data_IF_360495141387
#
_entry.id   IF_360495141387
#
_cell.length_a   1.000
_cell.length_b   1.000
_cell.length_c   1.000
_cell.angle_alpha   90.00
_cell.angle_beta   90.00
_cell.angle_gamma   90.00
#
_symmetry.space_group_name_H-M   'P 1'
#
loop_
_entity.id
_entity.type
_entity.pdbx_description
1 polymer ?
#
# COMPACT_ATOMS: atom_id res chain seq x y z
N UNK A 1 -2.71 -8.20 -2.52
CA UNK A 1 -1.34 -8.93 -1.98
C UNK A 1 -0.16 -8.34 -1.40
N UNK A 2 -0.48 -6.75 -1.67
CA UNK A 2 0.61 -5.72 -1.46
C UNK A 2 0.55 -5.83 0.60
N UNK A 3 1.02 -6.26 1.32
CA UNK A 3 1.15 -6.15 2.71
C UNK A 3 2.32 -6.69 3.58
N UNK A 4 2.67 -6.41 4.74
CA UNK A 4 3.39 -7.30 5.45
C UNK A 4 4.45 -8.30 4.93
N UNK A 5 5.29 -7.59 4.15
CA UNK A 5 6.76 -8.14 3.74
C UNK A 5 7.74 -7.95 4.55
N UNK A 6 8.18 -7.67 5.49
CA UNK A 6 8.77 -7.56 6.63
C UNK A 6 9.17 -9.02 7.40
N UNK A 7 10.35 -9.49 7.43
CA UNK A 7 10.42 -10.72 8.19
C UNK A 7 10.18 -10.60 9.92
N UNK A 8 9.92 -11.72 10.38
CA UNK A 8 10.36 -11.32 11.69
C UNK A 8 11.59 -11.19 12.19
N UNK A 9 12.94 -11.91 11.65
CA UNK A 9 14.44 -11.74 11.94
C UNK A 9 14.47 -11.04 10.72
N UNK A 10 15.57 -9.95 11.04
CA UNK A 10 16.29 -9.47 9.65
C UNK A 10 16.94 -10.05 8.31
N UNK A 11 17.59 -11.13 9.18
CA UNK A 11 18.16 -12.63 8.38
C UNK A 11 17.39 -13.33 7.45
N UNK A 12 15.88 -13.58 7.91
CA UNK A 12 15.02 -14.52 7.38
C UNK A 12 14.12 -14.10 6.39
N UNK A 13 14.68 -13.27 5.11
CA UNK A 13 13.91 -12.32 3.97
C UNK A 13 13.42 -13.49 2.88
N UNK A 14 12.14 -13.24 2.75
CA UNK A 14 11.71 -13.83 1.68
C UNK A 14 12.34 -13.13 0.35
N UNK A 15 13.06 -14.02 -0.34
CA UNK A 15 13.75 -13.96 -1.75
C UNK A 15 12.98 -14.40 -3.14
N UNK A 16 13.07 -13.70 -4.24
CA UNK A 16 13.22 -14.40 -5.30
C UNK A 16 13.94 -13.85 -6.23
N UNK A 17 14.96 -14.43 -6.92
CA UNK A 17 15.72 -14.43 -7.84
C UNK A 17 14.79 -14.00 -9.49
N UNK A 18 14.89 -12.57 -10.26
CA UNK A 18 14.24 -12.66 -11.37
C UNK A 18 15.47 -11.94 -12.80
N UNK A 19 15.52 -12.62 -13.22
CA UNK A 19 16.43 -12.40 -14.30
C UNK A 19 17.76 -11.96 -13.94
N UNK A 20 18.57 -12.89 -12.88
CA UNK A 20 19.74 -12.46 -12.23
C UNK A 20 19.90 -11.29 -11.25
N UNK A 21 18.74 -10.38 -10.86
CA UNK A 21 18.91 -10.33 -9.73
C UNK A 21 17.83 -10.88 -8.28
N UNK A 22 18.16 -10.83 -7.45
CA UNK A 22 17.71 -11.17 -5.96
C UNK A 22 16.85 -10.20 -5.49
N UNK A 23 15.49 -10.00 -5.26
CA UNK A 23 14.75 -8.87 -4.86
C UNK A 23 13.98 -9.73 -3.34
N UNK A 24 14.02 -8.90 -2.61
CA UNK A 24 13.24 -8.69 -1.17
C UNK A 24 12.02 -7.70 -0.97
N UNK A 25 11.25 -7.62 0.03
CA UNK A 25 10.47 -6.98 0.51
C UNK A 25 9.05 -6.55 -0.93
N UNK A 26 8.41 -5.64 -0.86
CA UNK A 26 7.38 -5.82 -1.91
C UNK A 26 7.99 -5.89 -3.57
N UNK A 27 9.08 -6.03 -3.71
CA UNK A 27 9.74 -6.53 -5.27
C UNK A 27 10.06 -8.12 -5.22
N UNK A 28 9.98 -8.67 -4.17
CA UNK A 28 9.29 -10.17 -3.73
C UNK A 28 8.53 -10.74 -4.55
N UNK A 29 7.23 -10.15 -4.21
CA UNK A 29 5.88 -10.42 -4.89
C UNK A 29 5.84 -9.87 -6.48
N UNK A 30 6.32 -9.10 -6.71
CA UNK A 30 6.13 -8.75 -8.05
C UNK A 30 7.18 -9.60 -9.29
N UNK A 31 8.54 -9.97 -8.62
CA UNK A 31 9.44 -11.15 -9.21
C UNK A 31 8.61 -12.76 -9.30
N UNK A 32 7.63 -12.83 -8.22
CA UNK A 32 7.07 -14.02 -8.03
C UNK A 32 6.02 -14.19 -9.22
N UNK A 33 4.92 -13.33 -9.06
CA UNK A 33 3.94 -13.17 -10.21
C UNK A 33 4.59 -13.05 -11.25
N UNK A 34 5.92 -12.33 -11.63
CA UNK A 34 6.42 -12.38 -13.24
C UNK A 34 6.80 -13.72 -13.65
N UNK A 35 7.68 -14.11 -12.55
CA UNK A 35 7.80 -15.17 -13.02
C UNK A 35 6.89 -16.57 -13.11
N UNK A 36 5.70 -16.39 -12.28
CA UNK A 36 4.27 -17.19 -12.75
C UNK A 36 3.61 -16.70 -13.94
N UNK A 37 3.76 -16.20 -14.52
CA UNK A 37 3.43 -15.59 -15.47
C UNK A 37 4.19 -16.16 -17.13
N UNK A 38 5.32 -16.25 -16.42
CA UNK A 38 6.52 -16.20 -17.63
C UNK A 38 6.44 -17.93 -17.32
N UNK A 39 5.80 -18.77 -16.77
CA UNK A 39 5.71 -20.28 -16.40
C UNK A 39 4.34 -20.39 -17.01
N UNK A 40 3.63 -19.85 -17.37
CA UNK A 40 2.13 -19.97 -18.14
C UNK A 40 1.00 -19.80 -17.16
N UNK A 41 1.30 -19.82 -15.96
CA UNK A 41 0.20 -19.79 -14.82
C UNK A 41 -0.80 -18.58 -14.95
N UNK A 42 -1.67 -18.70 -14.92
CA UNK A 42 -2.70 -17.52 -15.44
C UNK A 42 -3.14 -16.75 -14.33
N UNK A 43 -1.84 -16.25 -13.38
CA UNK A 43 -2.02 -15.65 -11.77
C UNK A 43 -3.13 -14.44 -12.24
N UNK A 44 -3.12 -14.21 -12.92
CA UNK A 44 -4.15 -12.94 -13.54
C UNK A 44 -5.05 -12.87 -13.75
N UNK A 45 -5.79 -13.96 -14.10
CA UNK A 45 -7.24 -14.20 -14.33
C UNK A 45 -8.06 -14.85 -12.88
N UNK A 46 -8.98 -13.68 -13.27
CA UNK A 46 -9.94 -13.94 -11.84
C UNK A 46 -10.57 -15.19 -11.73
N UNK A 47 -10.84 -16.50 -12.68
CA UNK A 47 -11.56 -17.35 -12.98
C UNK A 47 -10.24 -18.29 -12.23
N UNK A 48 -9.22 -18.08 -12.45
CA UNK A 48 -8.35 -18.84 -11.87
C UNK A 48 -8.13 -18.94 -10.58
N UNK A 49 -7.48 -17.17 -9.92
CA UNK A 49 -7.71 -17.44 -8.73
C UNK A 49 -8.22 -17.31 -7.78
N UNK A 50 -9.69 -17.24 -8.00
CA UNK A 50 -10.94 -17.41 -6.94
C UNK A 50 -10.70 -19.06 -6.45
N UNK A 51 -10.22 -19.66 -7.61
CA UNK A 51 -10.56 -21.08 -7.37
C UNK A 51 -9.55 -21.85 -6.97
N UNK A 52 -8.01 -20.87 -6.82
CA UNK A 52 -6.67 -21.53 -6.80
C UNK A 52 -6.90 -21.83 -4.83
N UNK A 53 -6.05 -23.06 -4.05
CA UNK A 53 -5.88 -23.63 -3.45
C UNK A 53 -4.60 -22.39 -2.60
N UNK A 54 -4.45 -22.70 -1.22
CA UNK A 54 -3.34 -22.06 -0.56
C UNK A 54 -2.09 -22.78 -1.20
N UNK A 55 -2.16 -24.23 -1.48
CA UNK A 55 -0.40 -24.80 -1.91
C UNK A 55 -0.07 -24.32 -3.38
N UNK A 56 -1.13 -23.75 -4.22
CA UNK A 56 -1.30 -23.16 -5.44
C UNK A 56 -0.45 -21.82 -5.24
N UNK A 57 -0.97 -21.33 -4.42
CA UNK A 57 -0.38 -19.92 -4.45
C UNK A 57 0.82 -19.86 -3.60
N UNK A 58 1.10 -20.82 -3.12
CA UNK A 58 2.38 -21.00 -2.01
C UNK A 58 3.46 -21.43 -3.38
N UNK A 59 3.02 -22.02 -4.21
CA UNK A 59 3.91 -22.18 -5.67
C UNK A 59 4.50 -21.36 -6.56
N UNK A 60 3.72 -20.34 -6.54
CA UNK A 60 3.43 -19.06 -7.74
C UNK A 60 4.14 -18.40 -6.64
N UNK A 61 4.01 -17.78 -5.45
CA UNK A 61 4.78 -17.07 -4.62
C UNK A 61 5.57 -17.69 -4.06
N UNK A 62 6.65 -18.83 -4.36
CA UNK A 62 7.83 -19.49 -3.69
C UNK A 62 8.88 -19.21 -3.30
N UNK A 63 9.75 -18.99 -2.27
CA UNK A 63 10.58 -18.33 -2.22
C UNK A 63 12.25 -18.95 -2.67
N UNK A 64 13.01 -18.50 -3.35
CA UNK A 64 14.42 -19.49 -3.74
C UNK A 64 15.13 -19.31 -2.75
N UNK A 65 14.80 -19.14 -1.32
CA UNK A 65 15.30 -19.59 -0.21
C UNK A 65 14.61 -20.29 0.99
N UNK A 66 15.04 -20.72 2.10
CA UNK A 66 14.00 -21.26 3.08
C UNK A 66 13.02 -20.73 3.87
N UNK A 67 13.14 -19.18 3.61
CA UNK A 67 12.12 -18.42 4.15
C UNK A 67 10.86 -18.10 3.14
N UNK A 68 9.48 -18.94 3.87
CA UNK A 68 8.31 -18.29 2.42
C UNK A 68 8.24 -17.10 2.86
N UNK A 69 7.11 -16.74 1.81
CA UNK A 69 6.35 -15.24 2.10
C UNK A 69 5.51 -15.31 2.90
N UNK A 70 5.93 -14.28 3.74
CA UNK A 70 4.54 -14.50 4.54
C UNK A 70 3.51 -13.90 4.47
N UNK A 71 2.51 -14.60 5.16
CA UNK A 71 1.10 -14.03 5.67
C UNK A 71 0.68 -14.82 4.24
N UNK A 72 0.94 -15.83 3.76
CA UNK A 72 0.59 -16.46 2.53
C UNK A 72 -0.86 -17.27 2.46
N UNK A 73 -1.50 -17.16 3.84
CA UNK A 73 -2.98 -17.61 4.07
C UNK A 73 -3.90 -16.51 3.77
N UNK A 74 -3.54 -15.58 4.54
CA UNK A 74 -3.82 -13.87 3.98
C UNK A 74 -4.15 -13.40 2.37
N UNK A 75 -2.67 -13.57 2.12
CA UNK A 75 -2.69 -13.56 0.45
C UNK A 75 -3.13 -14.18 -0.12
N UNK A 76 -3.89 -15.33 -0.05
CA UNK A 76 -4.59 -16.40 -0.33
C UNK A 76 -6.19 -16.15 -0.38
N UNK A 77 -6.54 -15.92 0.87
CA UNK A 77 -7.69 -15.22 1.01
C UNK A 77 -8.48 -13.83 0.38
N UNK A 78 -7.50 -12.69 0.51
CA UNK A 78 -7.50 -11.82 -0.08
C UNK A 78 -7.74 -11.73 -1.72
N UNK A 79 -6.99 -12.64 -2.21
CA UNK A 79 -6.76 -12.45 -3.48
C UNK A 79 -7.91 -13.59 -4.07
N UNK A 80 -8.49 -14.58 -3.86
CA UNK A 80 -9.56 -15.62 -3.97
C UNK A 80 -11.11 -14.34 -3.75
N UNK A 81 -11.22 -13.88 -2.54
CA UNK A 81 -12.30 -13.00 -1.99
C UNK A 81 -12.23 -12.30 -3.54
N UNK A 82 -11.04 -11.22 -4.20
CA UNK A 82 -11.38 -10.20 -5.10
C UNK A 82 -11.57 -11.06 -6.39
N UNK A 83 -11.27 -12.24 -6.42
CA UNK A 83 -11.29 -12.81 -7.34
C UNK A 83 -13.18 -13.26 -7.84
N UNK A 84 -13.47 -13.85 -6.71
CA UNK A 84 -15.05 -14.26 -6.74
C UNK A 84 -15.62 -12.61 -6.84
N UNK A 85 -15.36 -11.50 -5.98
CA UNK A 85 -15.62 -10.13 -6.35
C UNK A 85 -16.13 -9.81 -8.34
N UNK A 86 -14.75 -10.20 -8.81
CA UNK A 86 -14.70 -9.68 -9.96
C UNK A 86 -15.21 -10.51 -10.60
N UNK A 87 -15.43 -11.45 -10.60
CA UNK A 87 -16.32 -12.75 -11.35
C UNK A 87 -17.70 -12.02 -11.61
N UNK A 88 -18.53 -11.98 -10.43
CA UNK A 88 -19.39 -11.38 -10.11
C UNK A 88 -19.82 -10.27 -11.18
N UNK A 89 -18.73 -9.00 -11.45
CA UNK A 89 -18.82 -8.04 -11.85
C UNK A 89 -18.36 -7.94 -13.20
N UNK A 90 -18.18 -9.12 -14.21
CA UNK A 90 -17.88 -8.70 -15.82
C UNK A 90 -16.12 -9.92 -15.74
N UNK A 91 -15.86 -10.05 -14.21
CA UNK A 91 -14.35 -11.04 -14.70
C UNK A 91 -13.62 -10.40 -14.74
N UNK A 92 -13.58 -9.05 -14.90
CA UNK A 92 -11.79 -8.05 -14.70
C UNK A 92 -12.12 -6.91 -14.08
N UNK A 93 -11.05 -6.19 -13.25
CA UNK A 93 -11.42 -5.00 -12.51
C UNK A 93 -11.71 -3.72 -13.11
N UNK A 94 -11.52 -3.43 -14.86
CA UNK A 94 -12.21 -2.86 -15.99
C UNK A 94 -13.25 -2.58 -15.07
N UNK A 95 -14.44 -3.83 -15.59
CA UNK A 95 -15.99 -4.35 -15.53
C UNK A 95 -16.41 -3.80 -14.57
N UNK A 96 -15.68 -4.32 -13.32
CA UNK A 96 -15.74 -3.99 -11.89
C UNK A 96 -15.78 -2.54 -11.68
N UNK A 97 -14.95 -1.80 -12.11
CA UNK A 97 -14.68 0.00 -11.48
C UNK A 97 -15.24 0.70 -11.96
N UNK A 98 -16.25 0.31 -13.18
CA UNK A 98 -16.51 0.98 -14.63
C UNK A 98 -18.08 1.97 -13.62
N UNK A 99 -18.62 1.10 -12.79
CA UNK A 99 -19.71 1.73 -11.97
C UNK A 99 -19.50 2.81 -11.19
N UNK A 100 -18.32 2.87 -10.64
CA UNK A 100 -18.09 4.00 -9.87
C UNK A 100 -18.07 5.29 -10.53
N UNK A 101 -18.04 5.42 -11.62
CA UNK A 101 -17.53 6.10 -12.83
C UNK A 101 -16.01 6.65 -13.19
N UNK A 102 -15.65 7.74 -13.31
CA UNK A 102 -14.45 7.95 -13.42
C UNK A 102 -13.89 9.01 -12.20
N UNK A 103 -14.31 8.69 -10.92
CA UNK A 103 -14.31 9.46 -9.74
C UNK A 103 -13.93 8.73 -9.26
N UNK A 104 -12.56 9.16 -8.35
CA UNK A 104 -11.82 8.50 -7.40
C UNK A 104 -12.45 8.04 -6.10
N UNK A 105 -13.17 8.64 -5.48
CA UNK A 105 -13.66 8.71 -4.25
C UNK A 105 -14.82 7.31 -4.39
N UNK A 106 -15.53 7.71 -5.41
CA UNK A 106 -17.04 6.47 -5.58
C UNK A 106 -15.96 4.90 -6.25
N UNK A 107 -15.05 5.35 -6.28
CA UNK A 107 -14.02 3.82 -7.15
C UNK A 107 -13.39 3.40 -5.47
N UNK A 108 -13.21 4.30 -4.56
CA UNK A 108 -12.60 3.96 -3.35
C UNK A 108 -13.45 3.39 -2.19
N UNK A 109 -15.02 3.60 -2.35
CA UNK A 109 -16.54 3.75 -1.87
C UNK A 109 -16.77 2.53 -2.58
N UNK A 110 -16.55 2.08 -3.89
CA UNK A 110 -17.39 0.66 -4.33
C UNK A 110 -16.39 -0.47 -3.94
N UNK A 111 -15.12 -0.55 -3.80
CA UNK A 111 -14.07 -1.54 -3.72
C UNK A 111 -14.67 -1.76 -2.56
N UNK A 112 -14.48 -1.00 -1.25
CA UNK A 112 -14.39 -1.10 0.31
C UNK A 112 -15.89 -1.50 0.35
N UNK A 113 -17.01 -1.02 -0.27
CA UNK A 113 -18.08 -1.67 -0.02
C UNK A 113 -18.46 -3.26 -0.42
N UNK A 114 -17.70 -3.76 -1.77
CA UNK A 114 -17.97 -5.13 -2.46
C UNK A 114 -16.27 -6.05 -1.77
N UNK A 115 -15.29 -5.45 -1.69
CA UNK A 115 -14.45 -6.21 -1.36
C UNK A 115 -13.67 -5.68 0.08
N UNK A 116 -14.20 -6.43 1.10
CA UNK A 116 -14.26 -6.32 2.50
C UNK A 116 -12.89 -6.06 3.32
N UNK A 117 -11.67 -7.07 2.23
CA UNK A 117 -10.35 -6.94 2.92
C UNK A 117 -10.08 -5.86 2.53
N UNK A 118 -10.21 -5.01 2.15
CA UNK A 118 -9.92 -3.57 1.85
C UNK A 118 -10.96 -2.76 3.01
N UNK A 119 -11.79 -2.73 3.45
CA UNK A 119 -11.73 -2.03 4.68
C UNK A 119 -11.34 -1.38 5.99
N UNK A 120 -9.97 -1.00 5.90
CA UNK A 120 -9.27 -0.71 6.53
C UNK A 120 -9.86 0.58 7.35
N UNK A 121 -9.91 0.11 8.56
CA UNK A 121 -11.04 1.07 9.51
C UNK A 121 -10.62 0.64 10.82
N UNK A 122 -10.88 1.87 11.52
CA UNK A 122 -10.25 1.82 13.10
C UNK A 122 -11.15 2.28 14.09
N UNK A 123 -11.15 2.62 15.21
CA UNK A 123 -11.76 3.24 16.62
C UNK A 123 -10.76 4.13 17.38
N UNK A 124 -11.13 5.39 17.47
CA UNK A 124 -10.07 6.19 18.21
C UNK A 124 -10.99 7.37 18.46
N UNK A 125 -10.83 7.09 19.78
CA UNK A 125 -11.03 8.00 20.86
C UNK A 125 -12.65 7.96 20.88
N UNK A 126 -13.24 7.03 20.47
CA UNK A 126 -15.05 6.51 20.85
C UNK A 126 -15.46 6.76 19.35
N UNK A 127 -14.38 7.38 18.33
CA UNK A 127 -15.10 7.51 16.55
C UNK A 127 -14.70 6.68 15.65
N UNK A 128 -15.44 6.04 15.10
CA UNK A 128 -15.11 5.21 13.76
C UNK A 128 -14.28 6.00 12.67
N UNK A 129 -13.08 5.17 12.24
CA UNK A 129 -12.39 6.34 11.53
C UNK A 129 -12.00 4.83 9.99
N UNK A 130 -11.50 5.46 9.06
CA UNK A 130 -11.17 5.00 7.78
C UNK A 130 -9.75 5.61 7.13
N UNK A 131 -8.87 4.21 7.21
CA UNK A 131 -7.98 4.56 6.14
C UNK A 131 -7.97 3.95 4.72
N UNK A 132 -8.62 3.04 4.85
CA UNK A 132 -8.75 2.18 3.49
C UNK A 132 -7.69 2.72 2.59
N UNK A 133 -6.20 2.46 2.95
CA UNK A 133 -4.99 2.99 2.14
C UNK A 133 -5.26 1.97 1.18
N UNK A 134 -4.95 0.69 1.06
CA UNK A 134 -5.35 -0.46 -0.25
C UNK A 134 -6.32 -0.03 -1.19
N UNK A 135 -7.24 0.47 -0.55
CA UNK A 135 -8.07 0.68 -1.98
C UNK A 135 -7.86 2.19 -2.81
N UNK A 136 -6.82 3.07 -1.67
CA UNK A 136 -6.34 4.46 -2.21
C UNK A 136 -5.51 4.37 -3.35
N UNK A 137 -4.77 3.38 -2.69
CA UNK A 137 -3.80 2.32 -3.57
C UNK A 137 -3.84 1.95 -5.03
N UNK A 138 -4.91 1.33 -4.80
CA UNK A 138 -5.37 -0.08 -5.96
C UNK A 138 -6.19 1.43 -6.82
N UNK A 139 -6.80 2.79 -6.50
CA UNK A 139 -7.11 3.78 -7.30
C UNK A 139 -6.23 4.13 -7.88
N UNK A 140 -5.08 4.56 -7.30
CA UNK A 140 -4.03 5.63 -8.03
C UNK A 140 -2.68 4.54 -8.67
N UNK A 141 -3.07 3.54 -8.75
CA UNK A 141 -2.08 2.60 -9.96
C UNK A 141 -2.90 2.45 -10.81
N UNK A 142 -4.44 2.42 -10.93
CA UNK A 142 -5.39 2.38 -11.76
C UNK A 142 -5.28 3.64 -12.77
N UNK A 143 -5.20 5.06 -11.98
CA UNK A 143 -5.22 5.87 -12.95
C UNK A 143 -3.46 6.17 -13.31
N UNK A 144 -2.82 6.28 -12.45
CA UNK A 144 -1.26 6.24 -13.32
C UNK A 144 -1.27 5.00 -14.59
N UNK A 145 -1.84 3.84 -14.34
CA UNK A 145 -1.47 3.15 -15.63
C UNK A 145 -2.59 3.97 -16.64
N UNK A 146 -4.15 4.43 -16.54
CA UNK A 146 -4.76 5.00 -17.83
C UNK A 146 -4.31 6.45 -18.17
N UNK A 147 -3.39 7.13 -17.17
CA UNK A 147 -2.38 8.07 -17.26
C UNK A 147 -2.05 7.49 -18.63
N UNK A 148 -0.69 6.95 -18.35
CA UNK A 148 0.34 6.00 -19.11
C UNK A 148 -0.72 6.08 -20.35
N UNK A 149 -1.72 5.68 -21.06
CA UNK A 149 -2.28 5.27 -22.18
C UNK A 149 -3.07 6.36 -22.43
N UNK A 150 -2.69 7.52 -22.65
CA UNK A 150 -3.78 8.77 -22.66
C UNK A 150 -5.31 8.78 -22.05
N UNK A 151 -5.91 7.79 -21.65
CA UNK A 151 -7.47 7.70 -20.78
C UNK A 151 -7.36 7.70 -18.90
N UNK A 152 -6.46 8.94 -18.46
CA UNK A 152 -6.26 9.56 -17.37
C UNK A 152 -7.59 10.55 -16.67
N UNK A 153 -8.50 10.19 -17.33
CA UNK A 153 -9.67 11.39 -17.07
C UNK A 153 -10.37 11.02 -15.61
N UNK A 154 -9.37 10.85 -14.10
CA UNK A 154 -9.96 10.36 -13.08
C UNK A 154 -10.60 11.30 -12.70
N UNK A 155 -11.37 12.17 -12.49
CA UNK A 155 -11.48 13.10 -11.68
C UNK A 155 -11.42 12.99 -9.81
N UNK A 156 -11.89 13.80 -8.88
CA UNK A 156 -11.30 13.87 -7.57
C UNK A 156 -10.15 13.17 -7.03
N UNK A 157 -9.27 13.12 -7.91
CA UNK A 157 -8.19 12.70 -7.23
C UNK A 157 -7.43 13.47 -6.06
N UNK A 158 -7.71 14.39 -5.76
CA UNK A 158 -7.62 15.25 -4.45
C UNK A 158 -8.55 15.02 -3.25
N UNK A 159 -9.06 13.56 -3.49
CA UNK A 159 -10.02 13.14 -2.62
C UNK A 159 -8.71 12.01 -1.64
N UNK A 160 -8.06 11.42 -2.32
CA UNK A 160 -7.26 10.15 -2.09
C UNK A 160 -5.86 11.37 -1.46
N UNK A 161 -5.68 10.64 -0.13
CA UNK A 161 -4.52 11.32 0.73
C UNK A 161 -3.24 10.18 0.43
N UNK A 162 -2.42 10.55 1.23
CA UNK A 162 -1.05 10.04 1.17
C UNK A 162 -1.47 8.37 1.93
N UNK A 163 -0.46 7.44 1.62
CA UNK A 163 -0.93 6.30 1.84
C UNK A 163 0.10 5.62 2.97
N UNK A 164 -1.05 5.52 4.43
CA UNK A 164 -0.50 5.32 5.74
C UNK A 164 0.10 3.87 5.72
N UNK A 165 1.29 4.20 5.37
CA UNK A 165 2.39 2.55 5.92
C UNK A 165 3.38 2.94 7.04
N UNK A 166 3.75 2.30 6.66
CA UNK A 166 5.12 2.28 7.66
C UNK A 166 6.99 3.11 7.09
N UNK A 167 7.06 3.10 6.27
CA UNK A 167 8.14 3.66 5.37
C UNK A 167 8.04 5.64 5.52
N UNK A 168 6.82 6.04 4.93
CA UNK A 168 6.43 7.47 4.69
C UNK A 168 6.43 8.01 6.39
N UNK A 169 5.85 7.52 7.17
CA UNK A 169 5.88 8.04 8.54
C UNK A 169 7.45 8.16 9.24
N UNK A 170 8.27 7.17 8.89
CA UNK A 170 9.59 7.39 8.98
C UNK A 170 10.33 8.40 8.16
N UNK A 171 10.25 8.20 7.18
CA UNK A 171 10.71 9.81 6.18
C UNK A 171 10.25 10.98 6.64
N UNK A 172 8.92 11.39 6.66
CA UNK A 172 8.22 12.42 7.53
C UNK A 172 8.92 12.83 9.06
N UNK A 173 9.71 11.84 9.95
CA UNK A 173 10.34 11.98 11.00
C UNK A 173 11.81 12.29 10.52
N UNK A 174 12.17 11.85 9.94
CA UNK A 174 14.00 11.78 8.82
C UNK A 174 14.20 13.17 8.47
N UNK A 175 13.06 13.53 7.91
CA UNK A 175 12.88 15.11 7.15
C UNK A 175 12.28 16.21 8.29
N UNK A 176 12.35 15.92 9.03
CA UNK A 176 11.77 17.13 10.44
C UNK A 176 10.46 17.59 10.42
N UNK A 177 9.60 16.83 9.43
CA UNK A 177 8.19 17.58 9.28
C UNK A 177 6.92 16.77 10.28
N UNK A 178 7.45 15.33 10.80
CA UNK A 178 6.63 14.70 11.63
C UNK A 178 7.71 14.50 13.22
N UNK A 179 6.93 14.37 14.09
CA UNK A 179 7.98 13.88 15.37
C UNK A 179 6.98 12.64 16.08
N UNK A 180 7.64 12.03 16.81
CA UNK A 180 7.25 10.97 17.99
C UNK A 180 7.38 11.74 19.26
N UNK A 181 6.54 11.24 20.17
CA UNK A 181 6.76 11.61 21.57
C UNK A 181 8.31 10.43 21.83
N UNK A 182 8.77 10.79 23.10
CA UNK A 182 9.85 10.04 23.73
C UNK A 182 9.72 8.63 23.61
N UNK A 183 8.37 8.74 24.83
CA UNK A 183 7.45 7.38 25.15
C UNK A 183 7.06 6.42 23.41
N UNK A 184 6.79 6.61 22.52
CA UNK A 184 6.22 6.52 21.29
C UNK A 184 7.69 5.39 20.46
N UNK A 185 8.93 6.94 20.63
CA UNK A 185 10.03 6.48 20.47
C UNK A 185 10.85 5.28 20.91
N UNK A 186 10.76 5.48 22.12
CA UNK A 186 11.62 4.21 22.96
C UNK A 186 10.74 2.70 22.64
N UNK A 187 9.53 2.92 22.60
CA UNK A 187 8.40 1.67 22.39
C UNK A 187 9.04 0.83 21.07
N UNK A 188 9.04 2.07 19.88
CA UNK A 188 9.69 1.32 18.94
C UNK A 188 11.27 1.33 18.31
N UNK A 189 11.95 1.69 19.32
CA UNK A 189 13.81 1.33 19.51
C UNK A 189 13.72 0.06 20.07
N UNK A 190 12.80 -0.16 21.60
CA UNK A 190 12.69 -1.67 21.54
C UNK A 190 12.14 -2.80 20.93
N UNK A 191 11.57 -2.33 19.38
CA UNK A 191 11.05 -3.37 18.33
C UNK A 191 9.67 -3.76 18.82
N UNK A 192 9.15 -2.88 19.82
CA UNK A 192 7.46 -3.01 19.80
C UNK A 192 6.47 -3.55 18.96
N UNK A 193 5.56 -4.72 18.80
CA UNK A 193 4.74 -4.73 17.63
C UNK A 193 3.54 -3.89 18.04
N UNK A 194 3.21 -3.47 17.67
CA UNK A 194 1.79 -2.72 17.30
C UNK A 194 0.64 -3.12 16.48
N UNK A 195 -0.14 -3.41 17.53
CA UNK A 195 -1.57 -3.89 16.76
C UNK A 195 -2.10 -3.41 15.50
N UNK A 196 -2.97 -3.88 14.85
CA UNK A 196 -3.85 -3.50 14.07
C UNK A 196 -4.76 -2.24 14.59
N UNK A 197 -5.09 -0.84 14.62
CA UNK A 197 -6.07 -0.36 15.64
C UNK A 197 -5.41 0.08 17.15
N UNK A 198 -3.87 -0.43 17.18
CA UNK A 198 -3.49 -0.09 18.39
C UNK A 198 -3.96 1.75 18.22
N UNK A 199 -3.85 2.92 19.57
CA UNK A 199 -3.84 4.07 19.38
C UNK A 199 -3.12 4.56 18.68
N UNK A 200 -1.62 4.34 19.00
CA UNK A 200 -0.22 4.38 18.90
C UNK A 200 -0.01 4.35 17.26
N UNK A 201 -0.43 3.34 16.69
CA UNK A 201 -0.46 2.76 15.50
C UNK A 201 -1.68 3.81 14.59
N UNK A 202 -2.92 4.15 15.14
CA UNK A 202 -3.81 4.93 14.39
C UNK A 202 -3.33 6.46 14.53
N UNK A 203 -2.70 6.87 15.41
CA UNK A 203 -1.54 7.98 15.93
C UNK A 203 -0.55 8.29 14.19
N UNK A 204 -0.15 7.17 14.39
CA UNK A 204 1.34 7.03 13.40
C UNK A 204 0.52 8.00 12.13
N UNK A 205 -0.30 6.87 11.73
CA UNK A 205 -1.13 6.82 10.12
C UNK A 205 -1.63 8.26 10.14
N UNK A 206 -2.81 8.67 11.02
CA UNK A 206 -3.63 9.90 11.06
C UNK A 206 -2.64 10.99 10.79
N UNK A 207 -1.43 11.33 11.87
CA UNK A 207 -0.62 12.65 11.86
C UNK A 207 0.32 12.27 10.57
N UNK A 208 0.45 10.98 10.01
CA UNK A 208 1.24 11.26 8.77
C UNK A 208 0.62 11.55 7.30
N UNK A 209 -1.03 11.77 7.47
CA UNK A 209 -1.94 11.83 6.69
C UNK A 209 -1.76 13.35 6.93
N UNK A 210 -2.29 13.54 7.94
CA UNK A 210 -2.27 15.21 8.50
C UNK A 210 -0.92 15.93 7.85
N UNK A 211 0.41 15.52 8.23
CA UNK A 211 1.60 15.90 7.71
C UNK A 211 1.59 16.22 6.20
N UNK A 212 1.41 15.26 5.40
CA UNK A 212 1.13 15.27 3.87
C UNK A 212 -0.02 16.29 3.43
N UNK A 213 -1.13 16.31 3.65
CA UNK A 213 -1.80 17.59 3.72
C UNK A 213 -1.12 18.87 3.74
N UNK A 214 -0.81 18.92 5.00
CA UNK A 214 -0.20 20.47 5.17
C UNK A 214 1.13 20.35 4.52
N UNK A 215 2.20 19.63 4.05
CA UNK A 215 2.68 19.97 2.87
C UNK A 215 2.04 20.07 1.61
N UNK A 216 1.14 19.53 1.17
CA UNK A 216 0.42 19.82 -0.12
C UNK A 216 -0.13 21.31 0.08
N UNK A 217 -0.29 21.90 1.15
CA UNK A 217 -1.10 23.12 0.89
C UNK A 217 0.08 23.93 1.21
N UNK A 218 1.24 23.57 1.64
CA UNK A 218 2.64 24.46 1.37
C UNK A 218 3.20 24.73 0.32
N UNK A 219 2.88 23.54 -0.72
CA UNK A 219 3.98 23.32 -1.62
C UNK A 219 2.88 24.10 -2.55
N UNK A 220 1.42 24.10 -2.57
CA UNK A 220 0.58 24.65 -3.57
C UNK A 220 0.76 26.55 -3.18
N UNK A 221 1.19 26.96 -1.75
CA UNK A 221 1.26 28.29 -1.31
C UNK A 221 2.41 28.63 -2.38
N UNK A 222 3.63 27.86 -2.43
CA UNK A 222 5.18 28.12 -2.84
C UNK A 222 5.35 28.50 -4.31
N UNK A 223 4.29 27.30 -5.35
CA UNK A 223 4.83 27.50 -6.40
C UNK A 223 3.51 28.47 -6.71
N UNK A 224 1.95 28.79 -6.20
CA UNK A 224 1.86 30.58 -6.65
C UNK A 224 2.30 31.75 -6.23
N UNK A 225 3.28 31.70 -4.93
CA UNK A 225 3.40 32.42 -4.87
C UNK A 225 5.18 32.90 -6.07
N UNK A 226 5.83 31.81 -6.22
CA UNK A 226 7.26 31.95 -7.29
C UNK A 226 6.81 31.85 -8.75
N UNK A 227 5.50 31.12 -9.16
CA UNK A 227 5.01 31.00 -10.47
C UNK A 227 3.65 31.96 -11.13
N UNK A 228 3.00 32.41 -9.60
CA UNK A 228 1.73 32.55 -10.36
C UNK A 228 1.37 31.95 -10.56
N UNK A 229 0.77 30.41 -10.43
CA UNK A 229 0.07 29.21 -11.28
C UNK A 229 -0.67 28.33 -10.05
N UNK A 230 -1.57 27.87 -10.53
CA UNK A 230 -2.09 26.98 -9.58
C UNK A 230 -1.23 25.50 -9.40
N UNK A 231 -1.30 25.03 -8.73
CA UNK A 231 -0.19 24.00 -8.85
C UNK A 231 -1.06 22.46 -8.33
N UNK A 232 -0.54 21.10 -9.49
CA UNK A 232 -1.55 20.39 -9.52
C UNK A 232 -1.08 19.06 -8.78
N UNK A 233 -0.24 20.02 -7.69
CA UNK A 233 0.61 18.21 -7.11
C UNK A 233 -0.31 17.91 -5.78
N UNK A 234 -0.84 16.82 -5.92
CA UNK A 234 -1.65 16.02 -5.10
C UNK A 234 -0.95 15.47 -4.24
N UNK A 235 -1.73 14.65 -2.51
CA UNK A 235 -1.01 14.14 -1.61
C UNK A 235 -0.74 12.14 -2.35
N UNK A 236 -1.49 12.20 -3.15
CA UNK A 236 -0.28 10.62 -4.54
C UNK A 236 0.68 11.15 -5.24
N UNK A 237 0.79 12.27 -5.78
CA UNK A 237 1.72 12.54 -5.83
C UNK A 237 3.51 12.49 -5.13
N UNK A 238 2.57 13.34 -3.81
CA UNK A 238 3.87 13.64 -2.99
C UNK A 238 3.93 12.38 -2.25
N UNK A 239 3.27 11.10 -1.77
CA UNK A 239 3.10 9.69 -1.27
C UNK A 239 4.42 9.13 -2.55
N UNK A 240 4.05 9.32 -3.65
CA UNK A 240 5.13 8.75 -5.19
C UNK A 240 5.99 8.95 -4.98
N UNK A 241 6.63 10.53 -4.16
CA UNK A 241 7.81 10.94 -4.11
C UNK A 241 8.34 10.08 -2.76
N UNK A 242 7.44 10.38 -1.67
CA UNK A 242 7.85 10.33 -0.27
C UNK A 242 8.40 8.85 -0.02
N UNK A 243 7.74 7.78 -0.41
CA UNK A 243 7.65 6.44 -0.77
C UNK A 243 9.40 5.79 -1.35
N UNK A 244 9.53 6.01 -2.40
CA UNK A 244 10.53 5.62 -3.07
C UNK A 244 12.06 6.84 -2.06
N UNK A 245 11.70 7.70 -1.81
CA UNK A 245 12.64 8.44 -1.11
C UNK A 245 13.05 7.32 0.43
N UNK A 246 12.18 6.99 0.94
CA UNK A 246 12.24 6.23 1.88
C UNK A 246 13.16 4.84 1.67
N UNK A 247 13.12 4.58 0.60
CA UNK A 247 13.35 3.56 0.10
C UNK A 247 14.68 3.24 0.08
N UNK A 248 15.45 4.79 -0.89
CA UNK A 248 16.38 5.24 -1.09
C UNK A 248 17.35 5.16 -0.26
N UNK A 249 16.71 6.43 0.93
CA UNK A 249 17.61 6.38 1.89
C UNK A 249 17.58 5.76 3.39
N UNK A 250 16.97 4.21 3.56
CA UNK A 250 16.72 3.67 4.47
C UNK A 250 18.19 3.35 5.10
N UNK A 251 19.45 3.59 5.07
CA UNK A 251 20.18 3.15 5.64
C UNK A 251 20.76 4.47 6.50
N UNK A 252 20.24 5.70 6.00
CA UNK A 252 20.43 7.10 6.89
C UNK A 252 19.32 7.27 7.75
N UNK A 253 18.16 6.53 7.54
CA UNK A 253 16.68 6.65 8.61
C UNK A 253 16.91 5.70 9.68
N UNK A 254 18.16 4.47 9.56
CA UNK A 254 18.31 3.66 10.11
C UNK A 254 18.06 3.75 11.76
N UNK A 255 18.60 4.93 12.24
CA UNK A 255 18.15 5.64 13.49
C UNK A 255 16.66 5.82 14.09
N UNK A 256 15.69 5.97 12.83
CA UNK A 256 14.09 6.04 13.18
C UNK A 256 13.67 4.48 13.14
N UNK A 257 12.81 3.56 13.75
CA UNK A 257 12.93 2.37 13.50
C UNK A 257 11.07 2.99 12.66
N UNK A 258 10.72 1.87 12.10
CA UNK A 258 9.44 1.98 11.61
C UNK A 258 8.64 0.94 12.63
N UNK A 259 7.49 1.67 12.28
CA UNK A 259 6.39 0.85 13.58
C UNK A 259 5.55 -0.21 12.51
N UNK A 260 5.82 -1.73 13.34
CA UNK A 260 5.94 -3.30 13.08
C UNK A 260 4.34 -2.93 13.34
N UNK A 261 3.35 -3.41 12.53
CA UNK A 261 1.93 -4.13 12.28
C UNK A 261 1.79 -5.32 11.48
N UNK A 262 1.45 -6.05 11.97
CA UNK A 262 1.44 -7.37 11.18
C UNK A 262 -0.24 -7.48 10.77
N UNK A 263 -0.72 -6.86 9.64
CA UNK A 263 -1.85 -7.40 9.29
C UNK A 263 -2.13 -7.41 7.89
N UNK A 264 -3.13 -7.55 7.69
CA UNK A 264 -3.76 -7.60 5.82
C UNK A 264 -3.10 -5.72 5.26
N UNK A 265 -3.38 -5.03 5.75
CA UNK A 265 -3.44 -3.30 5.42
C UNK A 265 -1.68 -2.76 5.05
N UNK A 266 -1.25 -3.13 6.01
CA UNK A 266 0.48 -2.83 6.10
C UNK A 266 1.25 -3.65 4.29
#
# INVERSE_FOLDING_TARGET
MNFSFWPEEETQQCEVTYKGTTYTGYMTLCAAITRAMEEGVPITDPKYFSQMNVEELGRVLRSDNETPMPMLRERHQVLTEGGRVLLEHGGSFRSFISQAGNDAQKMVELIVQKIPSYRDEATYEGKRISFYKRAQILVADYWGLMAARGQGDIINMDWLTMFADYRVPQALVYLGALRYSDTLMQALKNGELLSSGDRREVEIRGCSIWCVELIKDRLHKLVQERDGQPCSVNSVIIDFYLWPYAKQHHKEMAHIPIHHTRCIYY
#
